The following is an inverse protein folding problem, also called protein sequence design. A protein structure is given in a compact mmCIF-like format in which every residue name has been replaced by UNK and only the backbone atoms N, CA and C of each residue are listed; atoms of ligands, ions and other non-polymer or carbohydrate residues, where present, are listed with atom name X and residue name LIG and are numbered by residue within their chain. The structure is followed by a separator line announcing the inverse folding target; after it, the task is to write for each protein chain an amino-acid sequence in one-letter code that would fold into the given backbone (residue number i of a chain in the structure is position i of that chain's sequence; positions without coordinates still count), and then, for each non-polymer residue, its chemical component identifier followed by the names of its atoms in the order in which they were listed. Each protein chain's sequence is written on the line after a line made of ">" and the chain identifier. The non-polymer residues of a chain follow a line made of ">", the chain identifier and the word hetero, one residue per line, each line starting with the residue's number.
data_IF_126330636331
#
_entry.id   IF_126330636331
#
_cell.length_a   1.000
_cell.length_b   1.000
_cell.length_c   1.000
_cell.angle_alpha   90.00
_cell.angle_beta   90.00
_cell.angle_gamma   90.00
#
_symmetry.space_group_name_H-M   'P 1'
#
loop_
_entity.id
_entity.type
_entity.pdbx_description
1 polymer ?
#
# COMPACT_ATOMS: atom_id res chain seq x y z
N UNK A 1 5.32 -23.32 -5.48
CA UNK A 1 4.04 -24.33 -5.14
C UNK A 1 3.82 -25.01 -5.68
N UNK A 2 5.48 -26.41 -5.55
CA UNK A 2 5.41 -27.73 -6.33
C UNK A 2 4.71 -28.60 -5.04
N UNK A 3 4.11 -29.44 -5.88
CA UNK A 3 2.76 -30.53 -4.87
C UNK A 3 1.61 -30.28 -5.00
N UNK A 4 1.20 -29.32 -4.92
CA UNK A 4 -0.66 -28.77 -5.14
C UNK A 4 -0.81 -28.68 -6.57
N UNK A 5 -1.91 -29.51 -6.55
CA UNK A 5 -3.12 -29.15 -7.64
C UNK A 5 -3.97 -28.16 -7.62
N UNK A 6 -4.02 -27.86 -9.53
CA UNK A 6 -4.59 -26.13 -9.61
C UNK A 6 -6.11 -25.97 -9.07
N UNK A 7 -6.81 -27.21 -8.38
CA UNK A 7 -8.12 -27.08 -7.45
C UNK A 7 -7.68 -26.26 -6.40
N UNK A 8 -6.39 -26.96 -5.40
CA UNK A 8 -6.49 -26.63 -4.07
C UNK A 8 -5.19 -24.98 -4.78
N UNK A 9 -4.59 -24.98 -5.47
CA UNK A 9 -4.33 -23.31 -5.56
C UNK A 9 -5.41 -22.23 -5.98
N UNK A 10 -6.55 -22.63 -6.51
CA UNK A 10 -8.18 -21.65 -6.71
C UNK A 10 -8.30 -21.49 -5.28
N UNK A 11 -8.39 -22.56 -4.39
CA UNK A 11 -8.82 -22.20 -2.94
C UNK A 11 -7.75 -21.24 -2.13
N UNK A 12 -6.60 -21.25 -2.08
CA UNK A 12 -5.50 -20.64 -1.85
C UNK A 12 -5.51 -19.27 -2.61
N UNK A 13 -5.83 -19.37 -3.38
CA UNK A 13 -5.57 -17.68 -4.16
C UNK A 13 -7.47 -16.96 -3.63
N UNK A 14 -8.66 -17.52 -3.64
CA UNK A 14 -9.68 -17.34 -3.77
C UNK A 14 -9.85 -16.53 -2.24
N UNK A 15 -9.59 -17.86 -1.12
CA UNK A 15 -10.16 -17.66 0.03
C UNK A 15 -8.82 -16.85 0.90
N UNK A 16 -7.61 -16.84 0.18
CA UNK A 16 -6.27 -16.49 1.16
C UNK A 16 -5.77 -17.27 1.66
N UNK A 17 -4.25 -17.19 2.05
CA UNK A 17 -3.53 -18.87 2.02
C UNK A 17 -4.01 -19.61 3.07
N UNK A 18 -4.06 -19.05 4.62
CA UNK A 18 -4.18 -19.64 5.71
C UNK A 18 -6.00 -20.09 5.87
N UNK A 19 -6.86 -19.28 5.42
CA UNK A 19 -8.00 -19.62 5.35
C UNK A 19 -8.13 -20.68 4.36
N UNK A 20 -7.85 -20.51 3.04
CA UNK A 20 -8.09 -21.80 2.46
C UNK A 20 -7.16 -23.23 2.86
N UNK A 21 -6.07 -23.01 3.41
CA UNK A 21 -5.65 -24.47 3.87
C UNK A 21 -6.50 -24.89 4.78
N UNK A 22 -6.64 -24.22 5.59
CA UNK A 22 -7.58 -24.55 6.77
C UNK A 22 -8.89 -25.34 6.10
N UNK A 23 -9.82 -24.70 4.89
CA UNK A 23 -10.50 -25.34 4.34
C UNK A 23 -10.50 -26.47 3.36
N UNK A 24 -9.20 -26.53 2.82
CA UNK A 24 -8.49 -27.60 2.29
C UNK A 24 -8.02 -28.68 3.73
N UNK A 25 -7.49 -28.62 4.60
CA UNK A 25 -7.39 -29.61 5.47
C UNK A 25 -8.80 -30.26 6.18
N UNK A 26 -9.72 -29.26 6.31
CA UNK A 26 -11.08 -29.96 6.93
C UNK A 26 -11.59 -30.81 5.90
N UNK A 27 -11.31 -31.03 4.52
CA UNK A 27 -11.48 -31.64 3.34
C UNK A 27 -10.87 -32.64 3.02
N UNK A 28 -9.71 -33.16 4.00
CA UNK A 28 -8.88 -34.01 3.75
C UNK A 28 -8.00 -34.13 2.46
N UNK A 29 -7.77 -32.57 1.74
CA UNK A 29 -7.70 -32.62 0.64
C UNK A 29 -6.17 -32.51 0.16
N UNK A 30 -5.67 -31.57 1.62
CA UNK A 30 -3.73 -31.66 1.70
C UNK A 30 -3.82 -32.55 2.49
N UNK A 31 -2.66 -33.05 3.02
CA UNK A 31 -1.67 -33.63 3.87
C UNK A 31 -0.48 -32.55 4.40
N UNK A 32 -0.35 -33.04 5.85
CA UNK A 32 0.60 -32.24 6.63
C UNK A 32 2.07 -31.83 6.31
N UNK A 33 2.55 -32.63 5.07
CA UNK A 33 3.83 -32.18 4.72
C UNK A 33 3.32 -31.28 3.68
N UNK A 34 2.21 -30.88 2.77
CA UNK A 34 1.95 -30.40 1.88
C UNK A 34 1.52 -28.41 2.61
N UNK A 35 1.04 -28.79 3.80
CA UNK A 35 0.66 -27.39 4.89
C UNK A 35 1.47 -27.24 5.65
N UNK A 36 2.95 -27.93 6.16
CA UNK A 36 3.20 -27.04 6.11
C UNK A 36 4.40 -26.36 4.94
N UNK A 37 4.61 -27.00 3.95
CA UNK A 37 5.17 -26.67 2.74
C UNK A 37 4.70 -25.12 2.07
N UNK A 38 2.90 -25.36 2.06
CA UNK A 38 2.35 -23.73 1.98
C UNK A 38 2.40 -22.76 2.89
N UNK A 39 2.09 -22.98 4.40
CA UNK A 39 2.71 -21.71 5.47
C UNK A 39 3.91 -21.62 5.47
N UNK A 40 5.20 -22.38 5.33
CA UNK A 40 6.66 -22.30 4.99
C UNK A 40 6.79 -21.37 3.42
N UNK A 41 6.03 -21.20 2.47
CA UNK A 41 6.09 -20.67 1.91
C UNK A 41 5.65 -19.11 1.68
N UNK A 42 4.22 -19.24 2.48
CA UNK A 42 3.59 -17.59 2.64
C UNK A 42 4.44 -16.70 3.58
N UNK A 43 5.03 -17.62 4.38
CA UNK A 43 5.93 -16.46 5.57
C UNK A 43 7.49 -16.30 4.68
N UNK A 44 8.21 -16.99 3.42
CA UNK A 44 8.43 -16.32 3.14
C UNK A 44 8.17 -15.35 2.17
N UNK A 45 6.70 -15.52 1.40
CA UNK A 45 6.57 -14.25 0.56
C UNK A 45 6.63 -13.14 1.60
N UNK A 46 5.82 -13.32 2.90
CA UNK A 46 5.88 -12.21 3.75
C UNK A 46 7.31 -11.47 4.02
N UNK A 47 8.01 -12.05 4.32
CA UNK A 47 9.50 -12.23 4.50
C UNK A 47 9.94 -10.88 3.59
N UNK A 48 9.79 -11.60 2.43
CA UNK A 48 10.13 -10.69 1.25
C UNK A 48 9.47 -9.67 0.64
N UNK A 49 8.29 -9.35 1.33
CA UNK A 49 7.43 -8.32 0.95
C UNK A 49 7.58 -7.18 1.82
N UNK A 50 8.01 -7.62 3.60
CA UNK A 50 8.60 -7.02 4.03
C UNK A 50 10.25 -6.18 3.80
N UNK A 51 10.90 -6.74 3.73
CA UNK A 51 12.00 -6.12 2.82
C UNK A 51 12.10 -5.08 2.06
N UNK A 52 10.88 -5.23 1.01
CA UNK A 52 10.75 -4.43 0.14
C UNK A 52 10.07 -2.93 0.66
N UNK A 53 8.89 -3.73 1.68
CA UNK A 53 8.48 -2.23 2.15
C UNK A 53 8.94 -1.54 2.86
N UNK A 54 10.54 -2.38 3.58
CA UNK A 54 11.45 -1.06 4.28
C UNK A 54 12.18 -0.55 3.23
N UNK A 55 12.56 -0.69 2.25
CA UNK A 55 13.42 0.08 1.14
C UNK A 55 12.39 1.03 0.53
N UNK A 56 11.03 0.43 0.38
CA UNK A 56 10.32 1.43 -0.25
C UNK A 56 10.46 2.71 0.58
N UNK A 57 9.60 2.47 2.04
CA UNK A 57 10.19 3.37 3.52
C UNK A 57 11.44 4.57 3.56
N UNK A 58 12.52 3.49 2.99
CA UNK A 58 13.61 4.64 3.09
C UNK A 58 12.94 5.53 1.47
N UNK A 59 13.08 5.48 0.57
CA UNK A 59 13.10 6.17 -0.43
C UNK A 59 11.71 6.91 -0.04
N UNK A 60 10.99 6.62 0.28
CA UNK A 60 10.06 7.59 1.08
C UNK A 60 10.76 8.45 1.72
N UNK A 61 11.13 8.32 2.52
CA UNK A 61 11.67 9.35 3.38
C UNK A 61 13.04 10.04 2.36
N UNK A 62 13.42 9.87 2.03
CA UNK A 62 14.51 10.46 0.91
C UNK A 62 13.47 11.67 0.63
N UNK A 63 12.60 11.02 -0.45
CA UNK A 63 11.86 12.23 -0.76
C UNK A 63 11.19 13.15 -0.38
N UNK A 64 10.66 12.74 0.91
CA UNK A 64 10.08 14.03 2.12
C UNK A 64 11.34 14.80 2.48
N UNK A 65 12.36 14.46 2.59
CA UNK A 65 13.64 14.96 2.74
C UNK A 65 13.52 15.96 1.57
N UNK A 66 13.86 15.59 0.24
CA UNK A 66 13.82 16.33 -0.66
C UNK A 66 12.70 17.73 -1.05
N UNK A 67 12.06 17.10 -1.21
CA UNK A 67 10.52 18.13 -0.63
C UNK A 67 10.87 19.21 0.08
N UNK A 68 11.25 18.69 1.68
CA UNK A 68 11.11 20.12 2.53
C UNK A 68 12.10 20.46 2.00
N UNK A 69 13.68 20.33 1.07
CA UNK A 69 14.74 20.75 1.36
C UNK A 69 14.48 22.00 -0.13
N UNK A 70 13.71 21.24 -0.55
CA UNK A 70 12.76 22.08 -2.08
C UNK A 70 12.11 23.18 -1.37
N UNK A 71 11.29 22.97 -0.84
CA UNK A 71 10.27 23.95 0.05
C UNK A 71 11.09 25.12 0.94
N UNK A 72 11.86 25.08 1.43
CA UNK A 72 12.89 26.19 2.19
C UNK A 72 14.10 26.74 1.23
N UNK A 73 14.22 26.17 -0.15
CA UNK A 73 14.79 26.84 -0.80
C UNK A 73 13.69 27.72 -1.76
N UNK A 74 12.56 26.83 -2.14
CA UNK A 74 11.47 28.29 -2.53
C UNK A 74 11.04 29.19 -1.84
N UNK A 75 10.68 29.03 -0.46
CA UNK A 75 10.83 30.29 0.19
C UNK A 75 11.58 31.76 0.14
N UNK A 76 12.54 31.17 -0.15
CA UNK A 76 13.84 32.08 -0.54
C UNK A 76 13.68 32.65 -1.79
N UNK A 77 13.17 32.07 -2.46
CA UNK A 77 13.76 32.18 -4.52
C UNK A 77 13.32 33.66 -4.23
N UNK A 78 13.99 34.28 -5.34
CA UNK A 78 13.49 35.91 -5.89
C UNK A 78 12.51 35.80 -6.64
N UNK A 79 11.68 36.41 -6.94
CA UNK A 79 10.42 36.53 -7.61
C UNK A 79 10.84 36.39 -9.31
N UNK A 80 9.85 36.18 -10.19
CA UNK A 80 10.31 35.87 -11.35
C UNK A 80 10.11 34.65 -12.31
N UNK A 81 11.20 34.60 -13.49
CA UNK A 81 11.18 33.37 -14.11
C UNK A 81 12.25 32.09 -12.93
N UNK A 82 13.36 32.85 -12.03
CA UNK A 82 13.34 31.92 -11.33
C UNK A 82 12.25 30.94 -10.31
N UNK A 83 11.47 31.75 -10.32
CA UNK A 83 10.66 31.02 -9.58
C UNK A 83 9.63 29.69 -9.82
N UNK A 84 9.74 29.87 -11.59
CA UNK A 84 9.75 28.61 -12.49
C UNK A 84 9.93 27.41 -12.18
N UNK A 85 11.38 27.38 -11.84
CA UNK A 85 12.59 26.25 -11.63
C UNK A 85 12.34 25.95 -10.07
N UNK A 86 11.71 25.98 -9.14
CA UNK A 86 11.63 26.09 -8.28
C UNK A 86 10.03 25.46 -8.04
N UNK A 87 8.94 25.97 -8.88
CA UNK A 87 7.85 24.99 -9.08
C UNK A 87 8.22 23.59 -9.63
N UNK A 88 8.67 23.99 -10.73
CA UNK A 88 9.54 22.38 -11.84
C UNK A 88 9.67 21.45 -10.49
N UNK A 89 11.08 21.67 -9.78
CA UNK A 89 11.66 21.13 -8.65
C UNK A 89 10.57 20.46 -7.91
N UNK A 90 9.61 20.91 -7.10
CA UNK A 90 8.93 20.66 -6.32
C UNK A 90 7.95 19.63 -7.30
N UNK A 91 7.38 19.93 -8.15
CA UNK A 91 6.29 18.85 -8.88
C UNK A 91 6.91 17.30 -9.06
N UNK A 92 8.23 17.68 -9.48
CA UNK A 92 8.80 16.24 -9.91
C UNK A 92 9.50 15.32 -8.42
N UNK A 93 9.45 16.45 -7.09
CA UNK A 93 9.71 15.19 -5.73
C UNK A 93 8.20 15.15 -5.57
N UNK A 94 7.26 15.89 -5.52
CA UNK A 94 5.81 15.10 -5.44
C UNK A 94 5.58 14.17 -5.90
N UNK A 95 6.01 14.00 -7.37
CA UNK A 95 5.63 12.55 -8.61
C UNK A 95 6.48 11.78 -8.03
N UNK A 96 8.14 11.96 -7.34
CA UNK A 96 8.76 10.79 -6.83
C UNK A 96 7.97 10.03 -5.20
N UNK A 97 7.68 11.47 -4.42
CA UNK A 97 7.27 11.21 -3.40
C UNK A 97 5.68 9.99 -3.44
N UNK A 98 4.57 10.20 -4.28
CA UNK A 98 3.72 9.34 -4.74
C UNK A 98 3.83 8.14 -5.51
N UNK A 99 4.57 8.26 -6.22
CA UNK A 99 5.30 7.38 -6.73
C UNK A 99 5.74 6.06 -5.58
N UNK A 100 6.59 6.30 -4.98
CA UNK A 100 6.69 5.38 -3.55
C UNK A 100 5.72 5.26 -2.88
N UNK A 101 4.81 5.98 -2.56
CA UNK A 101 3.67 5.86 -1.88
C UNK A 101 3.01 4.58 -2.44
N UNK A 102 2.65 4.58 -3.83
CA UNK A 102 2.02 3.52 -4.39
C UNK A 102 2.71 2.95 -4.68
N UNK A 103 3.96 2.82 -4.15
CA UNK A 103 4.69 1.39 -4.37
C UNK A 103 4.50 0.23 -3.07
N UNK A 104 4.16 1.36 -1.74
CA UNK A 104 4.27 0.66 -0.34
C UNK A 104 3.13 0.31 -0.38
N UNK A 105 2.03 1.00 -0.80
CA UNK A 105 0.56 0.60 -1.31
C UNK A 105 0.35 -1.10 -2.11
N UNK A 106 0.96 -0.65 -2.84
CA UNK A 106 1.71 -2.35 -3.29
C UNK A 106 1.39 -3.46 -2.84
N UNK A 107 2.77 -2.79 -2.15
CA UNK A 107 3.36 -4.24 -1.23
C UNK A 107 2.44 -4.51 0.49
N UNK A 108 1.82 -3.44 0.67
CA UNK A 108 0.48 -3.70 1.76
C UNK A 108 -0.35 -4.42 1.11
N UNK A 109 -1.08 -4.22 -0.08
CA UNK A 109 -1.95 -5.14 -0.90
C UNK A 109 -1.45 -6.49 -1.14
N UNK A 110 -0.73 -6.63 -1.19
CA UNK A 110 0.27 -8.16 -1.82
C UNK A 110 0.74 -8.67 -0.55
N UNK A 111 0.67 -8.25 0.64
CA UNK A 111 0.69 -8.70 1.93
C UNK A 111 -0.50 -9.11 2.50
N UNK A 112 -1.30 -8.30 2.81
CA UNK A 112 -2.66 -8.02 3.23
C UNK A 112 -3.51 -9.44 2.21
N UNK A 113 -3.06 -9.62 0.72
CA UNK A 113 -4.39 -10.01 -0.01
C UNK A 113 -3.56 -11.37 0.18
N UNK A 114 -2.48 -12.41 0.07
CA UNK A 114 -2.21 -13.51 0.57
C UNK A 114 -2.86 -14.02 1.79
N UNK A 115 -3.29 -13.41 2.88
CA UNK A 115 -4.28 -13.96 3.98
C UNK A 115 -5.47 -13.45 3.46
N UNK A 116 -6.05 -12.56 2.99
CA UNK A 116 -7.40 -12.29 2.95
C UNK A 116 -7.74 -11.48 1.69
N UNK A 117 -7.61 -11.83 0.60
CA UNK A 117 -7.96 -10.91 -0.76
C UNK A 117 -9.21 -10.33 -0.92
N UNK A 118 -10.48 -10.83 0.05
CA UNK A 118 -11.94 -10.29 0.24
C UNK A 118 -11.28 -8.53 0.74
N UNK A 119 -10.67 -9.00 2.16
CA UNK A 119 -10.18 -7.49 2.82
C UNK A 119 -9.55 -6.56 1.80
N UNK A 120 -8.34 -7.04 1.02
CA UNK A 120 -7.32 -6.65 0.35
C UNK A 120 -8.01 -5.51 -1.15
N UNK A 121 -9.53 -6.55 -1.33
CA UNK A 121 -10.52 -5.64 -2.41
C UNK A 121 -11.11 -4.03 -1.71
N UNK A 122 -11.53 -4.25 -0.46
CA UNK A 122 -12.30 -3.36 0.09
C UNK A 122 -11.57 -2.30 0.52
N UNK A 123 -10.02 -2.34 0.99
CA UNK A 123 -9.25 -1.36 1.33
C UNK A 123 -9.19 -0.25 0.06
N UNK A 124 -9.33 -0.95 -1.11
CA UNK A 124 -8.86 0.23 -2.44
C UNK A 124 -10.00 1.21 -2.34
N UNK A 125 -11.56 0.40 -2.07
CA UNK A 125 -12.59 1.10 -2.51
C UNK A 125 -12.43 2.03 -0.90
N UNK A 126 -12.72 1.80 0.13
CA UNK A 126 -12.62 2.51 1.29
C UNK A 126 -11.99 3.97 1.42
N UNK A 127 -10.25 3.48 0.72
CA UNK A 127 -9.37 4.67 0.66
C UNK A 127 -10.20 5.82 -0.36
N UNK A 128 -10.61 5.21 -1.61
CA UNK A 128 -11.13 6.46 -2.54
C UNK A 128 -12.53 6.57 -1.51
N UNK A 129 -13.26 6.43 -1.25
CA UNK A 129 -14.53 6.76 -0.66
C UNK A 129 -13.96 8.17 0.72
N UNK A 130 -13.08 7.87 1.32
CA UNK A 130 -12.30 8.33 2.26
C UNK A 130 -11.78 9.72 1.49
N UNK A 131 -11.13 9.65 0.69
CA UNK A 131 -10.18 10.50 0.07
C UNK A 131 -11.51 11.60 -1.09
N UNK A 132 -12.60 10.96 -1.18
CA UNK A 132 -13.33 11.98 -1.65
C UNK A 132 -14.09 12.75 -0.91
N UNK A 133 -14.33 12.03 0.38
CA UNK A 133 -14.95 12.91 1.06
C UNK A 133 -14.03 13.63 1.69
N UNK A 134 -12.45 14.20 1.62
CA UNK A 134 -11.83 14.98 2.01
C UNK A 134 -11.63 15.81 1.22
N UNK A 135 -11.66 15.40 0.21
CA UNK A 135 -11.80 16.69 -1.39
C UNK A 135 -12.91 17.45 -0.91
N UNK A 136 -14.44 17.16 -1.10
CA UNK A 136 -15.55 17.67 -0.73
C UNK A 136 -15.41 18.67 0.54
N UNK A 137 -14.81 18.26 1.68
CA UNK A 137 -14.88 18.99 2.71
C UNK A 137 -13.79 20.07 2.41
N UNK A 138 -12.43 19.77 1.81
CA UNK A 138 -11.88 20.72 1.14
C UNK A 138 -12.19 22.27 0.79
N UNK A 139 -13.32 21.74 -0.33
CA UNK A 139 -13.83 22.21 -1.59
C UNK A 139 -14.63 23.20 -0.47
N UNK A 140 -15.77 22.81 0.83
CA UNK A 140 -16.37 23.21 1.19
C UNK A 140 -16.00 24.14 2.06
N UNK A 141 -15.27 23.88 2.56
CA UNK A 141 -13.92 24.72 3.92
C UNK A 141 -12.91 26.04 3.19
N UNK A 142 -12.96 25.49 1.56
CA UNK A 142 -11.84 26.21 0.84
C UNK A 142 -10.59 26.29 1.74
N UNK A 143 -10.21 25.04 2.00
CA UNK A 143 -8.98 25.12 2.95
C UNK A 143 -8.11 23.92 2.23
N UNK A 144 -7.25 24.39 1.24
CA UNK A 144 -6.28 23.05 0.55
C UNK A 144 -5.56 22.31 0.84
N UNK A 145 -5.36 22.30 2.55
CA UNK A 145 -4.35 21.51 3.55
C UNK A 145 -5.14 20.90 3.95
N UNK A 146 -6.83 20.91 4.30
CA UNK A 146 -7.40 20.05 5.02
C UNK A 146 -6.98 18.95 5.75
N UNK A 147 -6.64 18.32 7.21
CA UNK A 147 -6.43 16.85 7.46
C UNK A 147 -8.05 16.61 8.29
N UNK A 148 -8.15 15.23 8.25
CA UNK A 148 -9.51 15.12 8.76
C UNK A 148 -8.64 13.24 8.82
N UNK A 149 -8.36 12.51 9.47
CA UNK A 149 -7.98 11.42 10.16
C UNK A 149 -9.28 10.57 10.16
N UNK A 150 -10.46 11.06 10.89
CA UNK A 150 -11.66 10.18 10.79
C UNK A 150 -12.19 9.48 10.06
N UNK A 151 -12.23 10.65 8.70
CA UNK A 151 -12.83 9.93 7.42
C UNK A 151 -11.77 8.38 6.95
N UNK A 152 -10.38 8.56 7.27
CA UNK A 152 -9.85 7.01 7.01
C UNK A 152 -10.29 5.65 8.14
N UNK A 153 -10.88 6.10 9.20
CA UNK A 153 -10.72 5.06 10.43
C UNK A 153 -11.56 3.73 9.90
N UNK A 154 -12.19 3.63 8.39
CA UNK A 154 -12.49 2.39 7.47
C UNK A 154 -11.70 1.66 7.04
N UNK A 155 -10.44 2.57 6.75
CA UNK A 155 -9.28 1.58 6.28
C UNK A 155 -7.99 1.25 7.43
N UNK A 156 -8.40 1.70 8.55
CA UNK A 156 -7.28 1.67 9.40
C UNK A 156 -7.85 0.74 10.39
N UNK A 157 -8.78 0.82 10.90
CA UNK A 157 -9.37 0.28 12.16
C UNK A 157 -9.71 -1.45 11.96
N UNK A 158 -9.83 -2.19 11.09
CA UNK A 158 -10.26 -3.35 10.60
C UNK A 158 -9.55 -4.93 11.01
#
# INVERSE_FOLDING_TARGET
>A
MAGLRKDQIDVLISEGTFRGLKKLRERGAVTPAEEKMVIAGAYKAILVEVAEARKELSHIQNALAALAAAAQNAQRAPAGPAADNFYNQMTNHLITFDAWVVSLLETDLTITGLLNPGHTRNKITELAKAMNALMDKRAAERHPVLDDPHLFRGYVDR
#
